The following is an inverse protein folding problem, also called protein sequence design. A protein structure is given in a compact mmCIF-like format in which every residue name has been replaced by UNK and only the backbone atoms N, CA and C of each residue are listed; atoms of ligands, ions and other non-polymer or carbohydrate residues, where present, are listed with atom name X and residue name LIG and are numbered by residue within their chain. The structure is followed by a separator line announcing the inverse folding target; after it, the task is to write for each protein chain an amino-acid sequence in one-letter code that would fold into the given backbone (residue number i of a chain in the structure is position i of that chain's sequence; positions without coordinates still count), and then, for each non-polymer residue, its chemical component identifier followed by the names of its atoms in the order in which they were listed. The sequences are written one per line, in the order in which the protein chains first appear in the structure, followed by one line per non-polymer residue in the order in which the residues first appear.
data_IF_242439622769
#
_entry.id   IF_242439622769
#
_cell.length_a   1.000
_cell.length_b   1.000
_cell.length_c   1.000
_cell.angle_alpha   90.00
_cell.angle_beta   90.00
_cell.angle_gamma   90.00
#
_symmetry.space_group_name_H-M   'P 1'
#
loop_
_entity.id
_entity.type
_entity.pdbx_description
1 polymer ?
#
# COMPACT_ATOMS: atom_id res chain seq x y z
N UNK A 1 -28.50 16.00 23.83
CA UNK A 1 -27.34 15.64 23.03
C UNK A 1 -27.63 14.51 21.83
N UNK A 2 -26.99 15.21 20.78
CA UNK A 2 -27.56 14.33 19.36
C UNK A 2 -26.42 13.24 19.47
N UNK A 3 -27.04 12.04 19.03
CA UNK A 3 -26.90 10.77 18.97
C UNK A 3 -25.38 10.76 17.13
N UNK A 4 -24.46 11.33 17.10
CA UNK A 4 -24.00 10.96 15.78
C UNK A 4 -23.57 9.54 15.41
N UNK A 5 -24.12 8.72 14.21
CA UNK A 5 -24.07 7.70 13.60
C UNK A 5 -22.83 7.79 12.80
N UNK A 6 -22.01 7.15 13.39
CA UNK A 6 -20.57 7.04 12.81
C UNK A 6 -20.30 5.46 12.45
N UNK A 7 -19.29 5.09 10.98
CA UNK A 7 -19.33 3.79 10.36
C UNK A 7 -17.44 3.95 10.90
N UNK A 8 -16.90 2.90 11.60
CA UNK A 8 -14.95 3.28 11.32
C UNK A 8 -15.31 1.60 10.99
N UNK A 9 -14.19 1.85 10.03
CA UNK A 9 -13.85 0.74 9.48
C UNK A 9 -12.47 0.77 9.32
N UNK A 10 -11.86 -0.54 9.78
CA UNK A 10 -10.57 -0.44 9.71
C UNK A 10 -9.81 -1.72 8.71
N UNK A 11 -9.29 -1.10 7.65
CA UNK A 11 -8.50 -2.45 7.14
C UNK A 11 -6.63 -2.42 7.45
N UNK A 12 -7.06 -3.54 7.62
CA UNK A 12 -5.62 -4.34 7.88
C UNK A 12 -5.41 -4.85 6.26
N UNK A 13 -4.20 -4.11 6.10
CA UNK A 13 -3.73 -4.10 4.65
C UNK A 13 -2.03 -5.45 4.72
N UNK A 14 -2.48 -6.40 4.00
CA UNK A 14 -1.30 -7.51 3.96
C UNK A 14 -0.57 -7.19 3.50
N UNK A 15 0.82 -7.11 4.20
CA UNK A 15 2.02 -7.02 3.53
C UNK A 15 2.97 -7.72 2.39
N UNK A 16 2.01 -7.79 1.50
CA UNK A 16 2.54 -8.30 0.28
C UNK A 16 2.13 -7.31 -1.05
N UNK A 17 1.42 -6.39 -0.82
CA UNK A 17 1.69 -5.34 -1.60
C UNK A 17 2.42 -4.84 -2.59
N UNK A 18 3.80 -4.88 -2.00
CA UNK A 18 4.96 -4.50 -3.26
C UNK A 18 5.40 -5.47 -4.13
N UNK A 19 5.24 -6.89 -3.35
CA UNK A 19 5.66 -7.68 -4.22
C UNK A 19 4.84 -8.41 -5.78
N UNK A 20 3.33 -8.05 -5.14
CA UNK A 20 2.23 -8.01 -5.88
C UNK A 20 2.72 -6.95 -7.31
N UNK A 21 2.91 -5.87 -6.68
CA UNK A 21 3.22 -5.03 -7.44
C UNK A 21 4.38 -4.95 -8.50
N UNK A 22 5.44 -5.13 -7.72
CA UNK A 22 6.57 -5.80 -8.36
C UNK A 22 6.12 -6.67 -9.66
N UNK A 23 5.73 -8.07 -9.32
CA UNK A 23 5.63 -8.77 -10.33
C UNK A 23 4.71 -8.69 -11.65
N UNK A 24 3.75 -7.23 -10.94
CA UNK A 24 2.80 -7.02 -12.28
C UNK A 24 3.43 -5.87 -13.09
N UNK A 25 4.92 -5.72 -12.98
CA UNK A 25 5.25 -4.73 -13.67
C UNK A 25 6.20 -5.74 -14.21
N UNK A 26 7.03 -6.93 -13.88
CA UNK A 26 7.71 -7.66 -14.64
C UNK A 26 7.14 -8.59 -15.14
N UNK A 27 5.63 -8.64 -15.34
CA UNK A 27 5.16 -9.12 -16.52
C UNK A 27 4.69 -7.99 -17.83
N UNK A 28 4.16 -6.87 -17.23
CA UNK A 28 3.87 -6.03 -18.42
C UNK A 28 5.12 -5.55 -19.27
N UNK A 29 6.53 -5.81 -18.98
CA UNK A 29 7.70 -5.27 -19.32
C UNK A 29 8.27 -6.82 -20.10
N UNK A 30 7.69 -7.84 -19.80
CA UNK A 30 8.27 -9.18 -19.95
C UNK A 30 9.94 -9.52 -19.88
N UNK A 31 10.20 -8.99 -18.40
CA UNK A 31 11.01 -9.15 -18.41
C UNK A 31 11.80 -9.04 -16.60
N UNK A 32 12.73 -9.68 -16.41
CA UNK A 32 13.12 -9.12 -14.80
C UNK A 32 13.20 -7.55 -14.51
N UNK A 33 12.76 -7.66 -13.47
CA UNK A 33 12.91 -5.96 -12.96
C UNK A 33 13.67 -6.34 -11.34
N UNK A 34 15.10 -5.51 -11.03
CA UNK A 34 15.29 -5.45 -9.81
C UNK A 34 15.74 -4.06 -9.90
N UNK A 35 15.31 -3.76 -7.91
CA UNK A 35 15.51 -2.24 -7.59
C UNK A 35 16.35 -2.30 -6.23
N UNK A 36 17.68 -1.98 -6.53
CA UNK A 36 18.24 -2.36 -5.76
C UNK A 36 18.45 -1.17 -4.17
N UNK A 37 17.87 0.13 -4.74
CA UNK A 37 17.58 0.97 -3.67
C UNK A 37 16.09 1.65 -4.03
N UNK A 38 15.96 2.60 -2.38
CA UNK A 38 14.53 2.99 -2.45
C UNK A 38 14.01 4.34 -3.40
N UNK A 39 15.22 4.85 -4.23
CA UNK A 39 15.27 5.63 -4.96
C UNK A 39 14.45 5.24 -6.40
N UNK A 40 15.28 4.11 -6.73
CA UNK A 40 14.86 2.93 -8.22
C UNK A 40 13.20 2.76 -8.03
N UNK A 41 12.98 2.36 -7.29
CA UNK A 41 11.55 2.20 -6.86
C UNK A 41 10.45 2.76 -7.60
N UNK A 42 9.49 2.44 -8.45
CA UNK A 42 8.74 3.61 -8.58
C UNK A 42 7.72 4.31 -7.95
N UNK A 43 7.10 5.26 -8.32
CA UNK A 43 6.60 6.37 -7.04
C UNK A 43 5.45 5.52 -6.39
N UNK A 44 4.89 4.98 -6.97
CA UNK A 44 3.40 3.75 -6.50
C UNK A 44 4.59 2.56 -5.56
N UNK A 45 5.52 2.20 -5.86
CA UNK A 45 6.03 1.07 -4.98
C UNK A 45 6.59 1.90 -3.88
N UNK A 46 7.40 2.77 -3.83
CA UNK A 46 7.90 3.88 -2.58
C UNK A 46 6.53 4.74 -1.83
N UNK A 47 5.42 4.42 -2.23
CA UNK A 47 3.97 4.99 -1.80
C UNK A 47 3.98 3.31 -0.91
N UNK A 48 3.68 2.28 -1.61
CA UNK A 48 3.32 1.06 -1.06
C UNK A 48 4.64 0.70 0.31
N UNK A 49 5.86 0.42 -0.13
CA UNK A 49 6.66 0.38 0.95
C UNK A 49 6.35 1.33 2.31
N UNK A 50 6.23 2.77 2.06
CA UNK A 50 6.29 3.66 2.93
C UNK A 50 5.35 3.62 4.11
N UNK A 51 3.97 2.94 3.39
CA UNK A 51 2.72 2.78 4.15
C UNK A 51 2.94 1.41 4.78
N UNK A 52 3.67 0.21 3.85
CA UNK A 52 4.08 -0.78 5.28
C UNK A 52 4.67 -0.97 6.44
N UNK A 53 5.99 -0.17 5.98
CA UNK A 53 7.01 0.39 7.06
C UNK A 53 6.75 1.49 8.44
N UNK A 54 5.12 2.03 7.79
CA UNK A 54 4.78 2.60 8.94
C UNK A 54 3.75 1.83 9.53
N UNK A 55 3.33 1.06 9.41
CA UNK A 55 2.58 -0.14 10.01
C UNK A 55 1.46 0.52 10.75
N UNK A 56 0.98 1.72 10.04
CA UNK A 56 -0.10 2.72 10.49
C UNK A 56 -1.33 1.80 10.58
N UNK A 57 -2.50 1.11 11.50
CA UNK A 57 -3.70 0.98 10.81
C UNK A 57 -4.05 1.58 10.02
N UNK A 58 -4.49 1.78 9.11
CA UNK A 58 -6.10 3.02 8.30
C UNK A 58 -6.81 2.67 8.82
N UNK A 59 -7.78 4.03 9.57
CA UNK A 59 -9.08 4.18 10.41
C UNK A 59 -9.51 4.66 9.38
N UNK A 60 -10.60 4.54 8.64
CA UNK A 60 -11.75 5.08 7.46
C UNK A 60 -12.53 5.84 8.25
N UNK A 61 -13.14 6.45 8.75
CA UNK A 61 -14.25 7.24 9.35
C UNK A 61 -15.20 7.91 8.18
N UNK A 62 -16.55 7.39 8.01
CA UNK A 62 -17.35 7.47 7.25
C UNK A 62 -18.70 8.37 7.99
N UNK A 63 -19.57 9.54 7.78
CA UNK A 63 -20.45 9.69 7.91
C UNK A 63 -21.31 9.32 7.63
#
# INVERSE_FOLDING_TARGET
MQQLQMEITHTYREANQLGDYITSIALEQDNPVHYHSFQDLPTKGRKILNSDKSQIPILRIRN
#
